data_IF_670061155073
#
_entry.id   IF_670061155073
#
_cell.length_a   1.000
_cell.length_b   1.000
_cell.length_c   1.000
_cell.angle_alpha   90.00
_cell.angle_beta   90.00
_cell.angle_gamma   90.00
#
_symmetry.space_group_name_H-M   'P 1'
#
loop_
_entity.id
_entity.type
_entity.pdbx_description
1 polymer ?
#
# COMPACT_ATOMS: atom_id res chain seq x y z
N UNK A 1 -1.38 -1.72 -5.57
CA UNK A 1 0.26 -1.25 -5.92
C UNK A 1 0.28 0.22 -6.21
N UNK A 2 1.30 0.53 -5.61
CA UNK A 2 2.30 1.76 -5.31
C UNK A 2 2.71 2.48 -6.56
N UNK A 3 1.87 2.95 -7.53
CA UNK A 3 2.42 3.64 -8.94
C UNK A 3 3.20 5.10 -7.90
N UNK A 4 4.16 5.06 -7.50
CA UNK A 4 4.66 6.20 -7.57
C UNK A 4 5.45 6.43 -8.60
N UNK A 5 5.18 7.82 -9.73
CA UNK A 5 5.67 8.41 -10.80
C UNK A 5 6.95 7.87 -11.12
N UNK A 6 7.10 6.79 -11.69
CA UNK A 6 8.25 6.68 -12.23
C UNK A 6 8.98 7.58 -13.06
N UNK A 7 10.54 7.96 -13.45
CA UNK A 7 11.43 7.89 -12.41
C UNK A 7 11.92 8.80 -11.28
N UNK A 8 10.80 9.79 -10.74
CA UNK A 8 10.76 11.14 -10.56
C UNK A 8 10.21 11.19 -8.84
N UNK A 9 9.44 9.90 -8.41
CA UNK A 9 8.84 10.08 -7.42
C UNK A 9 9.51 8.10 -6.54
N UNK A 10 10.23 8.48 -5.36
CA UNK A 10 10.88 7.27 -5.07
C UNK A 10 9.98 7.42 -3.36
N UNK A 11 10.10 6.51 -2.90
CA UNK A 11 9.59 5.58 -1.32
C UNK A 11 10.18 6.91 -0.59
N UNK A 12 9.55 7.88 -0.30
CA UNK A 12 9.95 8.80 1.03
C UNK A 12 9.22 8.18 2.44
N UNK A 13 10.17 8.63 3.56
CA UNK A 13 10.07 7.83 4.74
C UNK A 13 10.38 9.14 5.66
N UNK A 14 9.73 9.54 6.71
CA UNK A 14 10.26 10.54 7.76
C UNK A 14 9.38 10.03 9.01
N UNK A 15 10.51 9.90 10.11
CA UNK A 15 10.25 9.55 11.40
C UNK A 15 10.21 10.76 12.16
N UNK A 16 8.70 10.88 12.42
CA UNK A 16 8.17 11.84 12.92
C UNK A 16 8.30 11.42 14.62
N UNK A 17 8.94 10.57 14.71
CA UNK A 17 8.75 10.12 16.27
C UNK A 17 9.94 10.58 17.13
N UNK A 18 9.89 10.67 18.34
CA UNK A 18 11.36 10.55 19.29
C UNK A 18 12.17 9.23 19.34
N UNK A 19 11.62 8.08 18.92
CA UNK A 19 12.24 6.75 18.62
C UNK A 19 13.39 6.72 17.33
N UNK A 20 14.25 5.83 17.78
CA UNK A 20 15.49 5.68 16.46
C UNK A 20 14.58 4.24 16.16
N UNK A 21 14.30 4.54 14.65
CA UNK A 21 14.19 3.54 13.87
C UNK A 21 15.07 3.14 12.80
N UNK A 22 15.01 1.66 12.44
CA UNK A 22 16.39 1.34 11.40
C UNK A 22 15.66 0.33 10.28
N UNK A 23 15.63 0.42 9.19
CA UNK A 23 14.95 -0.10 8.04
C UNK A 23 16.20 -1.39 8.05
N UNK A 24 15.31 -3.02 8.28
CA UNK A 24 16.70 -3.74 7.47
C UNK A 24 15.83 -4.00 5.89
N UNK A 25 16.29 -4.22 5.32
CA UNK A 25 16.13 -4.52 4.11
C UNK A 25 16.88 -6.00 3.45
N UNK A 26 15.97 -7.27 2.85
CA UNK A 26 16.30 -8.58 2.54
C UNK A 26 15.56 -8.60 1.42
N UNK A 27 16.35 -9.59 0.54
CA UNK A 27 16.14 -9.81 -0.85
C UNK A 27 15.61 -11.42 -0.57
N UNK A 28 14.62 -12.01 -1.05
CA UNK A 28 14.57 -13.74 -1.20
C UNK A 28 14.45 -13.76 -2.65
N UNK A 29 14.16 -14.76 -3.87
CA UNK A 29 14.34 -15.66 -4.39
C UNK A 29 13.17 -14.42 -5.40
N UNK A 30 11.77 -13.95 -5.01
CA UNK A 30 11.03 -13.55 -5.69
C UNK A 30 10.23 -12.13 -4.63
N UNK A 31 11.22 -11.76 -3.67
CA UNK A 31 10.47 -10.72 -3.00
C UNK A 31 11.45 -10.01 -2.41
N UNK A 32 11.10 -8.38 -2.10
CA UNK A 32 12.13 -7.46 -1.24
C UNK A 32 11.42 -7.37 0.09
N UNK A 33 11.86 -7.76 1.02
CA UNK A 33 11.11 -7.76 2.27
C UNK A 33 12.37 -6.43 2.98
N UNK A 34 11.61 -6.07 3.72
CA UNK A 34 11.57 -4.86 5.07
C UNK A 34 11.01 -5.14 6.57
N UNK A 35 11.91 -4.67 7.25
CA UNK A 35 11.41 -4.73 8.62
C UNK A 35 11.94 -3.36 9.15
N UNK A 36 11.10 -3.23 10.16
CA UNK A 36 11.28 -2.19 10.73
C UNK A 36 11.75 -2.47 12.41
N UNK A 37 12.80 -1.96 12.37
CA UNK A 37 12.84 -2.13 14.22
C UNK A 37 13.09 -0.71 14.86
N UNK A 38 12.70 -0.70 16.09
CA UNK A 38 13.00 0.22 17.47
C UNK A 38 13.73 -0.47 18.47
N UNK A 39 14.42 0.16 19.55
CA UNK A 39 15.09 -0.69 20.74
C UNK A 39 13.61 -0.64 21.49
N UNK A 40 12.80 0.28 21.13
CA UNK A 40 11.80 0.48 22.93
C UNK A 40 10.68 -0.64 22.64
N UNK A 41 9.71 -0.98 23.52
CA UNK A 41 8.85 -2.22 23.03
C UNK A 41 8.02 -1.02 22.18
N UNK A 42 6.81 -2.29 21.23
CA UNK A 42 6.84 -1.68 19.91
C UNK A 42 5.00 -1.82 20.63
N UNK A 43 4.45 -0.36 21.17
CA UNK A 43 2.93 -0.78 21.35
C UNK A 43 2.00 -0.87 20.61
N UNK A 44 2.15 -0.51 19.37
CA UNK A 44 1.49 -1.00 18.01
C UNK A 44 2.09 -1.64 16.62
N UNK A 45 0.91 -2.55 16.46
CA UNK A 45 1.34 -2.85 14.85
C UNK A 45 0.63 -2.60 14.19
N UNK A 46 0.74 -2.01 12.93
CA UNK A 46 0.05 -1.55 11.54
C UNK A 46 -0.08 -2.38 10.57
N UNK A 47 -1.70 -2.84 9.91
CA UNK A 47 -1.57 -3.41 9.35
C UNK A 47 -2.02 -3.22 8.07
N UNK A 48 -1.60 -2.62 6.97
CA UNK A 48 -1.93 -2.01 6.08
C UNK A 48 -2.36 -2.86 5.23
N UNK A 49 -3.44 -2.77 4.24
CA UNK A 49 -4.40 -3.44 3.39
C UNK A 49 -5.29 -3.00 2.42
N UNK A 50 -5.66 -3.44 1.30
CA UNK A 50 -6.37 -2.84 -0.18
C UNK A 50 -7.46 -3.73 0.59
N UNK A 51 -8.77 -2.56 0.99
CA UNK A 51 -10.09 -2.91 1.49
C UNK A 51 -11.21 -2.52 0.41
N UNK A 52 -10.52 -2.19 -0.84
CA UNK A 52 -11.36 -2.15 -2.26
C UNK A 52 -10.76 -1.73 -3.49
N UNK A 53 -11.29 -2.69 -4.35
CA UNK A 53 -10.26 -2.24 -6.04
C UNK A 53 -11.25 -2.52 -6.76
N UNK A 54 -11.43 -1.85 -7.86
CA UNK A 54 -12.62 -1.70 -9.03
C UNK A 54 -12.02 -0.64 -9.88
N UNK A 55 -12.17 -0.70 -11.33
CA UNK A 55 -11.86 -0.28 -12.99
C UNK A 55 -13.47 0.51 -13.39
N UNK A 56 -13.51 1.69 -13.52
CA UNK A 56 -13.80 2.56 -14.20
C UNK A 56 -13.79 2.76 -15.59
N UNK A 57 -14.61 2.32 -16.67
CA UNK A 57 -14.80 3.28 -17.84
C UNK A 57 -15.33 5.19 -17.89
N UNK A 58 -13.93 5.86 -17.53
CA UNK A 58 -14.83 6.88 -17.65
C UNK A 58 -14.72 8.12 -19.36
N UNK A 59 -15.67 8.59 -19.42
CA UNK A 59 -15.57 9.26 -20.37
C UNK A 59 -14.66 10.64 -20.73
N UNK A 60 -13.57 10.59 -21.70
CA UNK A 60 -12.81 11.27 -22.38
C UNK A 60 -11.44 11.28 -21.76
N UNK A 61 -11.59 10.37 -20.57
CA UNK A 61 -10.62 9.82 -19.58
C UNK A 61 -10.17 8.48 -19.85
N UNK A 62 -10.39 7.60 -20.88
CA UNK A 62 -9.95 6.76 -20.34
C UNK A 62 -10.71 5.39 -19.10
N UNK A 63 -9.89 4.76 -18.75
CA UNK A 63 -9.99 3.70 -17.42
C UNK A 63 -9.65 4.26 -16.64
N UNK A 64 -9.82 4.36 -15.71
CA UNK A 64 -9.45 4.15 -14.04
C UNK A 64 -9.45 3.40 -13.31
N UNK A 65 -8.54 3.26 -12.46
CA UNK A 65 -8.35 2.63 -11.36
C UNK A 65 -8.74 3.23 -10.03
N UNK A 66 -9.28 2.74 -9.37
CA UNK A 66 -9.44 3.03 -7.63
C UNK A 66 -9.58 1.50 -6.93
N UNK A 67 -8.88 2.25 -5.77
CA UNK A 67 -8.49 1.55 -4.90
C UNK A 67 -8.67 2.53 -3.27
N UNK A 68 -9.45 1.76 -2.22
CA UNK A 68 -9.31 1.90 -0.84
C UNK A 68 -8.36 1.50 -0.16
N UNK A 69 -7.33 2.20 0.51
CA UNK A 69 -6.26 1.47 1.33
C UNK A 69 -6.53 1.23 2.95
N UNK A 70 -6.92 0.96 3.42
CA UNK A 70 -7.19 0.83 5.24
C UNK A 70 -6.16 0.35 5.86
N UNK A 71 -5.74 0.68 7.10
CA UNK A 71 -4.94 0.22 8.54
C UNK A 71 -5.51 -0.07 9.24
N UNK A 72 -5.69 -1.53 10.03
CA UNK A 72 -5.93 -1.99 10.90
C UNK A 72 -4.31 -1.75 12.22
N UNK A 73 -4.68 -1.70 13.32
CA UNK A 73 -4.03 -1.04 14.56
C UNK A 73 -4.22 -2.36 15.49
N UNK A 74 -3.07 -2.48 15.77
CA UNK A 74 -3.05 -3.62 16.93
C UNK A 74 -2.29 -3.61 18.19
N UNK A 75 -2.91 -3.84 18.84
CA UNK A 75 -2.05 -3.63 20.35
C UNK A 75 -1.30 -4.74 20.38
N UNK A 76 -0.38 -4.56 21.72
CA UNK A 76 1.24 -5.65 22.05
C UNK A 76 0.25 -7.45 21.68
N UNK A 77 -0.75 -7.35 22.31
CA UNK A 77 -1.26 -8.81 22.31
C UNK A 77 -1.90 -9.37 20.75
N UNK A 78 -2.10 -8.73 19.81
CA UNK A 78 -1.99 -9.10 18.82
C UNK A 78 -3.94 -8.96 18.80
N UNK A 79 -4.37 -8.10 19.50
CA UNK A 79 -5.88 -7.99 19.43
C UNK A 79 -6.49 -6.23 18.17
N UNK A 80 -7.51 -6.70 17.62
CA UNK A 80 -7.90 -5.41 16.35
C UNK A 80 -8.00 -4.36 17.48
N UNK A 81 -7.55 -2.86 17.50
CA UNK A 81 -7.80 -1.79 19.06
C UNK A 81 -8.90 -0.58 17.52
N UNK A 82 -8.66 -0.86 16.77
CA UNK A 82 -8.75 0.09 15.15
C UNK A 82 -8.86 -0.35 13.84
N UNK A 83 -9.85 0.13 13.11
CA UNK A 83 -9.53 0.14 11.57
C UNK A 83 -9.42 1.40 11.19
N UNK A 84 -8.92 2.30 10.24
CA UNK A 84 -9.08 3.54 9.77
C UNK A 84 -8.92 3.21 8.06
N UNK A 85 -9.82 4.12 7.09
CA UNK A 85 -9.43 4.27 5.75
C UNK A 85 -7.98 5.26 5.94
N UNK A 86 -6.78 5.18 5.03
CA UNK A 86 -6.01 5.54 5.09
C UNK A 86 -5.83 6.59 4.01
N UNK A 87 -6.07 6.26 3.06
CA UNK A 87 -6.17 6.81 1.54
C UNK A 87 -7.36 6.01 0.44
N UNK A 88 -7.39 6.89 -0.71
CA UNK A 88 -8.21 6.20 -1.53
C UNK A 88 -7.41 6.83 -2.91
N UNK A 89 -7.49 5.71 -3.71
CA UNK A 89 -6.09 6.14 -5.05
C UNK A 89 -7.15 6.22 -6.45
N UNK A 90 -7.31 7.15 -6.97
CA UNK A 90 -7.71 7.44 -8.51
C UNK A 90 -6.51 7.47 -9.19
N UNK A 91 -6.43 6.51 -10.08
CA UNK A 91 -5.39 6.89 -11.37
C UNK A 91 -5.91 6.39 -12.21
N UNK A 92 -5.63 6.83 -13.33
CA UNK A 92 -6.04 6.94 -14.92
C UNK A 92 -4.85 5.60 -15.55
N UNK A 93 -5.37 5.21 -15.93
CA UNK A 93 -5.04 3.55 -16.56
C UNK A 93 -3.95 3.81 -18.11
N UNK A 94 -2.67 3.85 -18.49
CA UNK A 94 -2.03 3.55 -19.63
C UNK A 94 -2.70 2.69 -20.31
N UNK A 95 -3.39 1.85 -20.45
CA UNK A 95 -3.58 0.23 -21.00
C UNK A 95 -5.12 0.13 -20.59
N UNK A 96 -5.53 -0.81 -21.63
CA UNK A 96 -6.95 -1.53 -21.24
C UNK A 96 -6.97 -2.55 -20.45
N UNK A 97 -7.60 -2.69 -19.58
CA UNK A 97 -7.31 -3.55 -18.20
C UNK A 97 -8.55 -5.28 -18.42
N UNK A 98 -9.08 -4.80 -19.29
CA UNK A 98 -10.15 -6.21 -19.76
C UNK A 98 -9.26 -6.82 -20.50
N UNK A 99 -9.68 -8.46 -19.71
CA UNK A 99 -9.14 -9.18 -20.59
C UNK A 99 -9.74 -9.53 -21.91
N UNK A 100 -9.05 -9.63 -23.32
CA UNK A 100 -9.79 -10.18 -24.39
C UNK A 100 -10.71 -11.81 -24.31
N UNK A 101 -11.88 -11.45 -25.01
CA UNK A 101 -12.81 -12.98 -25.37
C UNK A 101 -11.68 -14.18 -25.08
N UNK A 102 -12.34 -14.97 -24.63
CA UNK A 102 -11.46 -16.22 -24.72
C UNK A 102 -12.10 -16.83 -26.14
N UNK A 103 -11.19 -17.02 -26.93
CA UNK A 103 -11.43 -17.27 -28.57
C UNK A 103 -12.66 -18.31 -28.63
N UNK A 104 -13.34 -18.58 -28.74
CA UNK A 104 -14.80 -19.55 -29.34
C UNK A 104 -13.71 -20.37 -30.35
#
# INVERSE_FOLDING_TARGET
>A
GATCYYNYIDLQIKNETEHTFQLQLRLTDTHLVGEWRQSSPILHTYRVYETRHWITHEYGTGYVRHNEISRITLNPGGEQVSEELVTVNRAVMMYEPLLSEAGT
#
